data_IF_442736782212
#
_entry.id   IF_442736782212
#
_cell.length_a   1.000
_cell.length_b   1.000
_cell.length_c   1.000
_cell.angle_alpha   90.00
_cell.angle_beta   90.00
_cell.angle_gamma   90.00
#
_symmetry.space_group_name_H-M   'P 1'
#
loop_
_entity.id
_entity.type
_entity.pdbx_description
1 polymer ?
#
# COMPACT_ATOMS: atom_id res chain seq x y z
N UNK A 1 -14.26 17.16 4.86
CA UNK A 1 -15.14 15.90 3.97
C UNK A 1 -14.71 14.62 3.12
N UNK A 2 -13.08 14.02 3.21
CA UNK A 2 -12.46 13.06 2.77
C UNK A 2 -12.37 11.97 3.58
N UNK A 3 -12.81 11.24 3.73
CA UNK A 3 -12.91 9.81 4.01
C UNK A 3 -12.04 9.27 3.40
N UNK A 4 -11.32 7.74 4.22
CA UNK A 4 -9.95 7.42 3.80
C UNK A 4 -10.61 6.93 2.14
N UNK A 5 -9.03 7.48 0.80
CA UNK A 5 -9.71 6.73 -0.22
C UNK A 5 -9.25 5.27 -0.47
N UNK A 6 -8.93 4.61 0.28
CA UNK A 6 -9.20 2.97 1.02
C UNK A 6 -9.42 2.79 2.43
N UNK A 7 -10.63 2.04 2.10
CA UNK A 7 -11.54 1.77 3.30
C UNK A 7 -10.83 0.35 3.49
N UNK A 8 -11.11 -0.39 5.08
CA UNK A 8 -9.94 -1.57 5.46
C UNK A 8 -11.30 -2.78 5.20
N UNK A 9 -10.68 -2.83 3.73
CA UNK A 9 -10.66 -4.19 2.98
C UNK A 9 -9.64 -5.06 3.14
N UNK A 10 -9.64 -5.41 4.84
CA UNK A 10 -8.41 -6.77 5.21
C UNK A 10 -9.12 -7.81 4.58
N UNK A 11 -10.28 -7.93 3.44
CA UNK A 11 -10.76 -9.01 2.73
C UNK A 11 -9.92 -9.19 1.33
N UNK A 12 -9.20 -8.19 0.99
CA UNK A 12 -8.63 -8.24 -0.14
C UNK A 12 -7.91 -9.65 -0.10
N UNK A 13 -7.87 -10.46 -1.24
CA UNK A 13 -7.02 -11.52 -1.60
C UNK A 13 -4.93 -11.67 -1.30
N UNK A 14 -4.89 -12.21 -0.42
CA UNK A 14 -3.26 -11.97 -0.49
C UNK A 14 -2.77 -12.61 -1.89
N UNK A 15 -1.83 -12.06 -2.19
CA UNK A 15 -0.96 -12.09 -3.32
C UNK A 15 0.21 -12.13 -3.10
N UNK A 16 0.79 -11.79 -2.29
CA UNK A 16 2.32 -12.00 -1.49
C UNK A 16 2.17 -11.96 -0.10
N UNK A 17 3.61 -12.92 0.39
CA UNK A 17 3.46 -12.51 1.71
C UNK A 17 4.99 -12.95 2.12
N UNK A 18 5.81 -12.11 2.81
CA UNK A 18 6.59 -12.11 3.09
C UNK A 18 7.64 -11.83 4.23
N UNK A 19 9.09 -11.65 4.51
CA UNK A 19 9.78 -11.28 6.02
C UNK A 19 9.47 -9.69 6.29
N UNK A 20 8.95 -8.50 5.41
CA UNK A 20 8.45 -7.05 6.06
C UNK A 20 7.09 -6.69 5.79
N UNK A 21 6.55 -7.52 4.82
CA UNK A 21 5.13 -7.62 5.23
C UNK A 21 4.15 -8.40 4.22
N UNK A 22 2.87 -8.13 4.15
CA UNK A 22 1.61 -8.90 3.59
C UNK A 22 1.21 -7.67 2.10
N UNK A 23 0.98 -8.15 1.27
CA UNK A 23 0.73 -7.98 -0.18
C UNK A 23 -0.99 -8.35 -0.48
N UNK A 24 -1.70 -7.25 -0.38
CA UNK A 24 -3.06 -7.65 -0.95
C UNK A 24 -3.61 -6.92 -2.02
N UNK A 25 -4.28 -7.85 -3.07
CA UNK A 25 -5.07 -7.12 -4.03
C UNK A 25 -5.98 -6.56 -3.60
N UNK A 26 -6.10 -5.12 -3.66
CA UNK A 26 -7.34 -4.12 -3.42
C UNK A 26 -8.07 -3.42 -4.46
N UNK A 27 -8.71 -3.47 -4.07
CA UNK A 27 -9.66 -2.05 -4.91
C UNK A 27 -10.43 -1.21 -5.08
N UNK A 28 -9.95 -0.15 -5.47
CA UNK A 28 -10.72 1.61 -5.05
C UNK A 28 -11.89 1.78 -5.04
N UNK A 29 -12.53 1.93 -3.97
CA UNK A 29 -13.90 2.45 -4.08
C UNK A 29 -14.25 2.86 -4.67
N UNK A 30 -13.71 4.25 -5.16
CA UNK A 30 -14.14 5.54 -5.88
C UNK A 30 -13.74 5.49 -7.52
N UNK A 31 -12.98 4.64 -7.77
CA UNK A 31 -12.24 4.31 -9.37
C UNK A 31 -13.00 3.02 -9.70
N UNK A 32 -13.06 2.08 -8.80
CA UNK A 32 -12.91 0.68 -8.94
C UNK A 32 -11.67 0.31 -9.65
N UNK A 33 -10.47 0.36 -9.66
CA UNK A 33 -9.10 0.46 -10.35
C UNK A 33 -8.60 -0.42 -9.03
N UNK A 34 -7.93 -1.84 -9.53
CA UNK A 34 -6.90 -2.78 -9.06
C UNK A 34 -6.12 -2.53 -8.65
N UNK A 35 -5.03 -2.62 -7.58
CA UNK A 35 -3.69 -2.08 -6.66
C UNK A 35 -3.19 -3.35 -5.91
N UNK A 36 -1.81 -3.14 -5.97
CA UNK A 36 -1.45 -4.23 -4.41
C UNK A 36 -1.04 -3.18 -3.13
N UNK A 37 -1.76 -3.69 -2.38
CA UNK A 37 -1.58 -2.75 -0.97
C UNK A 37 -0.56 -3.62 0.11
N UNK A 38 0.69 -3.04 -0.32
CA UNK A 38 1.93 -3.90 1.08
C UNK A 38 1.71 -3.08 2.39
N UNK A 39 0.89 -4.01 3.06
CA UNK A 39 1.31 -3.48 4.19
C UNK A 39 2.27 -4.08 5.39
N UNK A 40 2.59 -3.40 6.36
CA UNK A 40 4.46 -3.99 6.60
C UNK A 40 4.24 -4.52 8.34
N UNK A 41 4.95 -5.23 8.90
CA UNK A 41 4.49 -6.08 10.03
C UNK A 41 5.35 -4.98 10.87
N UNK A 42 5.93 -4.23 10.91
CA UNK A 42 6.92 -3.54 11.61
C UNK A 42 6.45 -2.01 11.26
N UNK A 43 6.68 -0.75 12.37
CA UNK A 43 6.61 0.44 12.34
C UNK A 43 7.79 0.92 11.09
N UNK A 44 7.74 2.18 10.61
CA UNK A 44 8.84 2.07 9.14
C UNK A 44 9.90 2.59 9.77
N UNK A 45 10.80 1.27 9.66
CA UNK A 45 12.41 1.17 9.71
C UNK A 45 13.20 2.09 8.25
N UNK A 46 14.16 2.54 8.44
CA UNK A 46 14.98 3.18 7.75
C UNK A 46 15.40 2.49 6.36
N UNK A 47 14.90 1.46 6.76
CA UNK A 47 15.13 0.44 5.49
C UNK A 47 14.03 0.44 4.47
N UNK A 48 12.60 0.49 5.06
CA UNK A 48 11.72 1.28 4.92
C UNK A 48 11.41 2.60 3.54
N UNK A 49 12.31 3.41 4.52
CA UNK A 49 12.38 5.22 4.27
C UNK A 49 13.31 4.66 2.64
N UNK A 50 14.01 4.09 2.90
CA UNK A 50 15.25 4.16 1.76
C UNK A 50 14.67 3.85 0.90
N UNK A 51 13.77 2.61 0.92
CA UNK A 51 12.97 1.26 -0.43
C UNK A 51 12.33 2.55 -0.85
N UNK A 52 10.98 3.42 0.07
CA UNK A 52 10.32 4.48 -0.36
C UNK A 52 10.87 5.17 -1.23
N UNK A 53 12.17 5.97 -0.64
CA UNK A 53 12.99 6.98 -1.53
C UNK A 53 13.52 6.28 -3.05
N UNK A 54 14.01 5.68 -3.02
CA UNK A 54 14.16 4.97 -4.26
C UNK A 54 13.45 4.82 -5.28
N UNK A 55 12.33 4.60 -4.73
CA UNK A 55 10.85 4.11 -5.89
C UNK A 55 10.23 5.64 -6.18
N UNK A 56 10.05 6.28 -5.13
CA UNK A 56 9.52 7.83 -5.64
C UNK A 56 10.73 8.44 -6.50
N UNK A 57 12.31 8.27 -6.54
CA UNK A 57 12.79 8.47 -7.18
C UNK A 57 13.10 8.27 -8.88
N UNK A 58 12.37 7.49 -9.00
CA UNK A 58 11.98 6.31 -9.87
C UNK A 58 11.01 6.60 -10.77
N UNK A 59 9.56 7.62 -10.13
CA UNK A 59 8.69 7.50 -10.47
C UNK A 59 7.97 8.55 -11.75
N UNK A 60 7.54 7.82 -12.40
CA UNK A 60 7.45 7.83 -13.74
C UNK A 60 7.61 7.44 -14.79
N UNK A 61 8.46 6.13 -14.60
CA UNK A 61 9.24 5.41 -15.60
C UNK A 61 8.40 4.04 -15.93
N UNK A 62 8.24 4.01 -17.18
CA UNK A 62 6.82 2.99 -17.86
C UNK A 62 7.31 1.50 -17.37
N UNK A 63 8.46 1.29 -16.99
CA UNK A 63 9.12 -0.50 -16.62
C UNK A 63 9.61 -0.66 -14.88
N UNK A 64 9.28 0.94 -14.33
CA UNK A 64 9.33 0.74 -12.76
C UNK A 64 7.99 0.78 -12.17
N UNK A 65 8.05 -0.04 -11.18
CA UNK A 65 6.26 0.03 -10.35
C UNK A 65 6.42 1.32 -9.78
N UNK A 66 5.18 1.98 -10.07
CA UNK A 66 4.70 3.46 -9.34
C UNK A 66 3.95 3.19 -7.75
N UNK A 67 4.25 4.41 -7.48
CA UNK A 67 3.45 4.29 -5.66
C UNK A 67 3.06 5.23 -6.27
N UNK A 68 1.36 4.87 -5.48
CA UNK A 68 -0.02 5.30 -5.95
C UNK A 68 -0.03 6.45 -4.89
N UNK A 69 -0.21 5.23 -2.90
CA UNK A 69 -0.74 6.44 -1.87
C UNK A 69 0.45 5.56 -0.98
N UNK A 70 1.04 6.04 0.32
CA UNK A 70 1.39 6.16 1.44
C UNK A 70 0.79 6.81 2.76
N UNK A 71 0.32 5.72 3.18
CA UNK A 71 -0.04 6.10 4.84
C UNK A 71 0.32 5.17 5.96
N UNK A 72 0.51 6.02 6.99
CA UNK A 72 1.25 5.70 8.50
C UNK A 72 -0.02 5.26 9.39
N UNK A 73 -1.12 5.80 9.04
CA UNK A 73 -2.21 5.64 10.24
C UNK A 73 -2.21 3.72 9.81
N UNK A 74 -2.72 3.62 11.39
CA UNK A 74 -3.06 2.21 11.33
C UNK A 74 -4.59 1.65 10.42
N UNK A 75 -5.42 0.78 9.83
CA UNK A 75 -5.99 0.31 9.17
C UNK A 75 -7.06 0.27 10.26
N UNK A 76 -7.70 1.50 10.58
CA UNK A 76 -9.33 0.85 11.61
C UNK A 76 -9.75 0.29 11.45
N UNK A 77 -10.00 -0.71 11.48
CA UNK A 77 -11.25 -1.68 11.74
C UNK A 77 -12.48 -1.62 12.23
N UNK A 78 -13.32 -0.77 11.52
CA UNK A 78 -14.24 -0.84 12.05
C UNK A 78 -15.40 -1.95 12.09
N UNK A 79 -15.88 -2.57 13.51
CA UNK A 79 -16.72 -3.71 13.63
C UNK A 79 -18.15 -2.99 13.38
#
# INVERSE_FOLDING_TARGET
>A
HHGPLYGPQTQGEIIGQGAYGTVYKATCQKTGKEFALKCHKRSVEEATVRELSCLMALQGHPYVIQIHECDSRPIQIGI
#
